data_IF_054821115222
#
_entry.id   IF_054821115222
#
_cell.length_a   1.000
_cell.length_b   1.000
_cell.length_c   1.000
_cell.angle_alpha   90.00
_cell.angle_beta   90.00
_cell.angle_gamma   90.00
#
_symmetry.space_group_name_H-M   'P 1'
#
loop_
_entity.id
_entity.type
_entity.pdbx_description
1 polymer ?
#
# COMPACT_ATOMS: atom_id res chain seq x y z
N UNK A 1 55.65 44.18 -57.94
CA UNK A 1 54.40 43.47 -58.59
C UNK A 1 54.28 41.89 -58.48
N UNK A 2 54.57 41.30 -57.17
CA UNK A 2 55.10 39.58 -57.16
C UNK A 2 53.37 39.08 -57.47
N UNK A 3 54.14 38.38 -58.37
CA UNK A 3 52.37 37.55 -58.83
C UNK A 3 52.41 36.22 -57.63
N UNK A 4 51.59 36.09 -56.96
CA UNK A 4 51.57 34.93 -56.17
C UNK A 4 51.07 33.74 -57.14
N UNK A 5 51.52 33.17 -57.23
CA UNK A 5 51.63 31.50 -57.92
C UNK A 5 50.43 30.73 -57.03
N UNK A 6 49.18 30.64 -56.85
CA UNK A 6 48.44 29.29 -56.07
C UNK A 6 49.33 27.73 -56.89
N UNK A 7 49.66 27.12 -56.10
CA UNK A 7 50.15 25.85 -56.88
C UNK A 7 48.49 25.20 -56.49
N UNK A 8 48.19 24.84 -57.82
CA UNK A 8 46.68 24.26 -57.50
C UNK A 8 47.09 22.54 -57.13
N UNK A 9 46.70 22.44 -55.39
CA UNK A 9 47.02 20.70 -54.97
C UNK A 9 45.60 20.00 -55.76
N UNK A 10 46.12 19.30 -56.21
CA UNK A 10 44.93 18.22 -57.18
C UNK A 10 45.15 17.22 -55.90
N UNK A 11 43.43 17.37 -55.70
CA UNK A 11 43.08 16.30 -54.64
C UNK A 11 43.48 14.87 -55.24
N UNK A 12 44.35 14.60 -54.07
CA UNK A 12 44.51 12.87 -54.18
C UNK A 12 43.79 12.07 -54.38
N UNK A 13 43.62 11.32 -55.10
CA UNK A 13 42.24 9.73 -54.80
C UNK A 13 42.44 9.50 -53.49
N UNK A 14 43.19 8.93 -52.92
CA UNK A 14 43.56 8.61 -51.98
C UNK A 14 43.23 9.10 -50.55
N UNK A 15 43.37 10.60 -50.43
CA UNK A 15 42.88 11.60 -49.80
C UNK A 15 41.03 11.26 -49.21
N UNK A 16 40.32 11.20 -50.63
CA UNK A 16 39.13 11.24 -50.95
C UNK A 16 38.80 10.02 -50.32
N UNK A 17 39.53 8.84 -50.50
CA UNK A 17 39.28 7.19 -49.81
C UNK A 17 39.39 7.44 -48.37
N UNK A 18 40.48 8.04 -47.94
CA UNK A 18 40.80 8.25 -46.00
C UNK A 18 39.59 9.47 -45.83
N UNK A 19 39.13 10.02 -46.13
CA UNK A 19 37.90 10.83 -45.62
C UNK A 19 37.10 10.62 -45.12
N UNK A 20 36.43 9.47 -46.40
CA UNK A 20 35.24 8.32 -46.98
C UNK A 20 34.84 7.33 -45.55
N UNK A 21 36.07 7.13 -45.44
CA UNK A 21 36.44 5.95 -44.61
C UNK A 21 36.56 6.33 -43.24
N UNK A 22 36.58 7.75 -43.20
CA UNK A 22 36.63 8.22 -41.65
C UNK A 22 35.45 8.60 -40.83
N UNK A 23 35.02 9.49 -42.21
CA UNK A 23 33.30 9.70 -42.30
C UNK A 23 32.26 8.36 -41.76
N UNK A 24 32.55 7.59 -42.21
CA UNK A 24 31.72 6.21 -41.91
C UNK A 24 32.23 6.03 -40.81
N UNK A 25 33.19 5.70 -39.90
CA UNK A 25 33.96 5.37 -39.03
C UNK A 25 32.69 6.54 -37.87
N UNK A 26 32.80 7.82 -38.32
CA UNK A 26 32.41 8.53 -37.08
C UNK A 26 30.81 8.24 -37.16
N UNK A 27 30.34 8.33 -38.63
CA UNK A 27 28.72 8.11 -38.71
C UNK A 27 28.33 6.90 -37.49
N UNK A 28 29.32 5.90 -37.43
CA UNK A 28 28.77 4.60 -36.84
C UNK A 28 29.24 4.54 -35.05
N UNK A 29 30.15 5.53 -34.89
CA UNK A 29 30.41 5.81 -33.54
C UNK A 29 28.96 7.04 -33.16
N UNK A 30 28.95 7.20 -33.77
CA UNK A 30 27.65 8.55 -33.37
C UNK A 30 26.38 7.95 -33.43
N UNK A 31 26.31 6.95 -34.30
CA UNK A 31 25.25 6.06 -34.39
C UNK A 31 24.82 5.15 -33.17
N UNK A 32 26.44 4.35 -33.04
CA UNK A 32 26.33 3.87 -31.92
C UNK A 32 26.22 4.39 -30.61
N UNK A 33 26.40 5.29 -30.30
CA UNK A 33 26.25 6.11 -29.25
C UNK A 33 24.63 7.02 -29.01
N UNK A 34 24.20 7.10 -29.88
CA UNK A 34 22.64 7.58 -30.33
C UNK A 34 21.87 6.83 -29.68
N UNK A 35 21.97 5.37 -29.82
CA UNK A 35 21.17 3.56 -29.96
C UNK A 35 21.64 3.47 -28.12
N UNK A 36 22.71 3.47 -27.49
CA UNK A 36 23.09 3.79 -26.24
C UNK A 36 22.55 4.80 -25.11
N UNK A 37 21.92 6.06 -25.91
CA UNK A 37 21.26 7.19 -25.16
C UNK A 37 19.93 6.94 -24.77
N UNK A 38 19.92 5.98 -26.13
CA UNK A 38 18.29 6.27 -26.18
C UNK A 38 17.59 4.86 -25.33
N UNK A 39 18.02 3.29 -25.40
CA UNK A 39 17.72 2.57 -24.48
C UNK A 39 18.18 2.75 -23.34
N UNK A 40 19.38 3.28 -22.42
CA UNK A 40 19.37 4.13 -21.45
C UNK A 40 18.15 4.67 -21.18
N UNK A 41 17.82 6.06 -21.75
CA UNK A 41 16.29 6.16 -21.37
C UNK A 41 15.27 5.73 -21.60
N UNK A 42 14.61 4.68 -22.11
CA UNK A 42 13.95 4.09 -22.00
C UNK A 42 13.60 3.38 -20.96
N UNK A 43 14.75 2.68 -20.34
CA UNK A 43 15.17 1.86 -19.29
C UNK A 43 14.95 2.31 -18.12
N UNK A 44 15.58 3.63 -17.85
CA UNK A 44 15.37 4.57 -16.74
C UNK A 44 13.51 5.40 -16.61
N UNK A 45 13.12 5.47 -17.53
CA UNK A 45 11.83 5.99 -17.83
C UNK A 45 10.99 4.47 -17.34
N UNK A 46 11.23 3.75 -17.72
CA UNK A 46 10.25 2.35 -17.56
C UNK A 46 10.78 2.15 -15.76
N UNK A 47 11.99 1.81 -15.11
CA UNK A 47 12.39 2.04 -13.73
C UNK A 47 11.46 3.10 -13.07
N UNK A 48 11.45 4.15 -13.37
CA UNK A 48 10.73 5.26 -12.83
C UNK A 48 9.45 5.03 -12.75
N UNK A 49 8.68 4.67 -14.16
CA UNK A 49 7.14 4.49 -13.66
C UNK A 49 7.01 3.03 -12.69
N UNK A 50 7.67 2.54 -12.51
CA UNK A 50 7.57 1.20 -12.06
C UNK A 50 7.32 1.35 -10.37
N UNK A 51 8.49 2.43 -10.01
CA UNK A 51 8.70 3.07 -8.81
C UNK A 51 7.84 4.06 -8.17
N UNK A 52 6.87 4.56 -9.32
CA UNK A 52 6.14 5.48 -9.08
C UNK A 52 5.11 5.23 -8.71
N UNK A 53 4.90 3.93 -9.32
CA UNK A 53 3.21 2.69 -9.27
C UNK A 53 3.74 2.25 -7.81
N UNK A 54 4.98 1.80 -7.68
CA UNK A 54 4.77 0.61 -6.53
C UNK A 54 4.62 1.81 -4.94
N UNK A 55 5.42 3.06 -5.11
CA UNK A 55 4.89 4.15 -3.99
C UNK A 55 3.48 4.01 -3.62
N UNK A 56 2.67 5.10 -5.05
CA UNK A 56 1.68 5.09 -4.83
C UNK A 56 0.19 4.13 -3.89
N UNK A 57 0.67 2.54 -4.80
CA UNK A 57 -0.03 1.73 -3.96
C UNK A 57 0.57 1.39 -2.45
N UNK A 58 1.63 1.28 -2.33
CA UNK A 58 2.61 0.90 -0.58
C UNK A 58 1.58 2.04 0.13
N UNK A 59 1.96 3.68 -0.63
CA UNK A 59 1.10 4.45 0.30
C UNK A 59 -0.62 4.24 0.47
N UNK A 60 -0.83 3.97 -0.18
CA UNK A 60 -2.56 3.82 -0.15
C UNK A 60 -2.68 2.95 0.73
N UNK A 61 -2.15 1.54 0.37
CA UNK A 61 -2.41 -0.18 1.72
C UNK A 61 -1.51 0.73 3.18
N UNK A 62 -0.68 1.64 3.32
CA UNK A 62 -0.16 1.72 4.44
C UNK A 62 -0.50 2.71 5.13
N UNK A 63 -1.68 3.92 4.60
CA UNK A 63 -2.64 5.00 4.72
C UNK A 63 -4.32 4.01 5.36
N UNK A 64 -4.38 2.89 5.06
CA UNK A 64 -5.54 2.27 5.55
C UNK A 64 -5.44 1.20 6.23
N UNK A 65 -4.15 0.98 6.56
CA UNK A 65 -3.67 -0.25 7.74
C UNK A 65 -3.53 0.71 8.87
N UNK A 66 -2.69 2.08 8.59
CA UNK A 66 -2.83 2.97 9.59
C UNK A 66 -3.95 3.23 10.07
N UNK A 67 -4.66 3.13 9.59
CA UNK A 67 -6.31 3.24 10.12
C UNK A 67 -6.93 2.84 10.68
N UNK A 68 -6.70 1.23 10.64
CA UNK A 68 -7.46 0.30 11.05
C UNK A 68 -8.13 0.10 12.09
N UNK A 69 -9.13 -0.71 12.75
CA UNK A 69 -9.62 -0.38 13.74
C UNK A 69 -10.42 -1.65 13.69
N UNK A 70 -9.74 -2.10 15.13
CA UNK A 70 -10.09 -3.59 16.11
C UNK A 70 -11.58 -3.56 16.18
N UNK A 71 -12.39 -4.33 15.41
CA UNK A 71 -13.97 -4.07 15.46
C UNK A 71 -14.20 -5.67 15.76
N UNK A 72 -14.50 -5.99 17.04
CA UNK A 72 -15.22 -7.00 17.38
C UNK A 72 -16.67 -7.55 17.10
N UNK A 73 -16.96 -8.51 16.33
CA UNK A 73 -17.97 -8.70 15.27
C UNK A 73 -17.68 -11.20 16.25
N UNK A 74 -19.49 -10.51 16.20
CA UNK A 74 -19.51 -12.07 17.06
C UNK A 74 -20.05 -12.61 16.20
N UNK A 75 -19.29 -13.83 16.30
CA UNK A 75 -19.24 -15.48 15.73
C UNK A 75 -20.79 -15.67 15.87
N UNK A 76 -21.25 -16.18 14.53
CA UNK A 76 -22.71 -16.84 14.62
C UNK A 76 -22.42 -18.29 14.41
N UNK A 77 -22.20 -18.80 15.10
CA UNK A 77 -21.91 -20.53 15.01
C UNK A 77 -23.24 -21.14 14.55
N UNK A 78 -24.00 -20.40 13.83
CA UNK A 78 -25.42 -21.30 12.96
C UNK A 78 -25.36 -22.35 12.55
N UNK A 79 -24.39 -22.90 12.17
CA UNK A 79 -24.29 -24.08 11.71
C UNK A 79 -24.49 -25.44 12.35
N UNK A 80 -24.26 -25.70 13.45
CA UNK A 80 -24.57 -26.88 14.50
C UNK A 80 -26.13 -27.28 14.46
N UNK A 81 -26.51 -27.92 13.83
CA UNK A 81 -28.00 -28.57 13.76
C UNK A 81 -27.90 -29.46 15.04
N UNK A 82 -27.88 -28.98 16.05
CA UNK A 82 -28.48 -29.71 17.43
C UNK A 82 -29.33 -28.84 18.80
N UNK A 83 -30.48 -29.02 18.51
CA UNK A 83 -31.34 -28.58 20.17
C UNK A 83 -30.83 -28.94 21.34
N UNK A 84 -30.11 -28.18 21.71
CA UNK A 84 -30.46 -28.13 23.71
C UNK A 84 -29.54 -26.46 23.79
N UNK A 85 -30.14 -25.52 23.81
CA UNK A 85 -29.69 -24.36 24.39
C UNK A 85 -29.25 -24.37 25.36
N UNK A 86 -27.99 -24.67 26.19
CA UNK A 86 -27.07 -24.13 27.23
C UNK A 86 -27.22 -22.53 27.41
N UNK A 87 -27.71 -21.84 27.57
CA UNK A 87 -28.00 -20.55 27.74
C UNK A 87 -26.69 -19.56 28.66
N UNK A 88 -25.22 -20.32 28.40
CA UNK A 88 -23.98 -19.70 28.99
C UNK A 88 -23.01 -19.78 28.54
N UNK A 89 -23.09 -19.42 27.13
CA UNK A 89 -22.06 -19.49 26.20
C UNK A 89 -22.00 -17.88 25.57
N UNK A 90 -20.85 -16.81 26.49
CA UNK A 90 -20.63 -15.98 25.92
C UNK A 90 -20.38 -15.76 24.08
N UNK A 91 -21.01 -14.95 23.70
CA UNK A 91 -20.45 -14.78 22.33
C UNK A 91 -19.40 -14.73 21.89
N UNK A 92 -18.54 -15.73 21.41
CA UNK A 92 -17.39 -15.54 21.18
C UNK A 92 -17.17 -14.66 20.21
N UNK A 93 -16.19 -13.61 20.07
CA UNK A 93 -15.87 -12.09 18.65
C UNK A 93 -14.91 -12.55 18.40
N UNK A 94 -14.61 -11.98 17.35
CA UNK A 94 -13.77 -12.16 16.52
C UNK A 94 -13.03 -10.67 15.90
N UNK A 95 -12.22 -10.22 15.79
CA UNK A 95 -11.49 -8.99 15.33
C UNK A 95 -11.56 -8.95 13.56
N UNK A 96 -12.34 -7.96 12.94
CA UNK A 96 -12.05 -8.24 11.46
C UNK A 96 -10.65 -7.82 10.77
N UNK A 97 -10.01 -8.29 11.03
CA UNK A 97 -8.86 -7.98 10.58
C UNK A 97 -7.86 -9.94 10.59
N UNK A 98 -8.49 -10.28 9.10
CA UNK A 98 -8.07 -11.70 8.45
C UNK A 98 -7.20 -11.40 7.19
N UNK A 99 -5.97 -12.79 7.37
CA UNK A 99 -4.75 -12.86 6.43
C UNK A 99 -5.27 -14.75 5.68
N UNK A 100 -4.85 -14.44 4.99
CA UNK A 100 -5.51 -15.70 4.26
C UNK A 100 -3.78 -15.67 3.00
N UNK A 101 -2.89 -16.77 3.75
CA UNK A 101 -1.82 -17.20 2.94
C UNK A 101 -2.05 -18.10 2.20
N UNK A 102 -1.50 -17.67 1.00
CA UNK A 102 -1.88 -18.13 -0.50
C UNK A 102 -0.49 -18.04 -1.28
N UNK A 103 -0.04 -19.29 -1.47
CA UNK A 103 1.46 -19.26 -1.26
C UNK A 103 1.47 -19.87 -3.30
N UNK A 104 1.41 -19.33 -4.24
CA UNK A 104 1.71 -19.62 -5.63
C UNK A 104 2.76 -21.09 -5.60
N UNK A 105 2.53 -22.11 -5.68
CA UNK A 105 3.42 -23.51 -5.43
C UNK A 105 4.03 -23.61 -7.25
N UNK A 106 3.15 -23.10 -7.87
CA UNK A 106 3.63 -22.94 -9.26
C UNK A 106 4.82 -22.21 -9.82
N UNK A 107 4.80 -21.22 -9.41
CA UNK A 107 5.86 -20.09 -9.70
C UNK A 107 6.68 -19.22 -8.40
N UNK A 108 6.14 -19.70 -7.42
CA UNK A 108 6.56 -19.07 -6.12
C UNK A 108 6.63 -17.56 -5.67
N UNK A 109 5.58 -16.96 -6.27
CA UNK A 109 5.02 -15.73 -5.88
C UNK A 109 3.89 -16.09 -4.92
N UNK A 110 3.76 -14.90 -3.69
CA UNK A 110 3.23 -15.12 -3.09
C UNK A 110 1.77 -13.95 -3.16
N UNK A 111 0.70 -14.49 -2.69
CA UNK A 111 -1.05 -14.17 -3.67
C UNK A 111 -1.62 -13.72 -2.33
N UNK A 112 -0.82 -13.28 -0.91
CA UNK A 112 -1.71 -13.51 0.20
C UNK A 112 -2.84 -12.22 -0.30
N UNK A 113 -4.18 -12.06 0.93
CA UNK A 113 -5.17 -11.98 0.73
C UNK A 113 -5.15 -11.36 2.39
N UNK A 114 -5.10 -9.90 2.28
CA UNK A 114 -5.40 -9.13 3.73
C UNK A 114 -6.68 -8.44 4.07
N UNK A 115 -7.74 -8.39 4.72
CA UNK A 115 -8.82 -8.13 4.79
C UNK A 115 -8.94 -7.59 6.57
N UNK A 116 -9.32 -6.44 6.43
CA UNK A 116 -9.87 -5.06 7.87
C UNK A 116 -10.49 -4.34 7.57
N UNK A 117 -11.03 -3.89 8.83
CA UNK A 117 -11.39 -2.35 9.31
C UNK A 117 -11.20 -1.57 9.76
N UNK A 118 -11.16 -0.85 8.53
CA UNK A 118 -10.98 0.49 8.45
C UNK A 118 -11.94 1.80 8.77
N UNK A 119 -11.59 3.28 9.13
CA UNK A 119 -12.33 4.49 9.42
C UNK A 119 -11.89 5.34 7.82
N UNK A 120 -11.08 4.78 6.68
CA UNK A 120 -10.75 5.63 5.79
C UNK A 120 -11.72 5.23 4.43
N UNK A 121 -13.52 5.65 4.57
CA UNK A 121 -13.77 5.99 3.46
C UNK A 121 -13.04 6.88 1.85
N UNK A 122 -13.51 5.77 0.74
CA UNK A 122 -12.74 6.98 -0.37
C UNK A 122 -13.67 7.93 -0.37
N UNK A 123 -12.71 9.44 -0.61
CA UNK A 123 -12.82 10.67 -0.02
C UNK A 123 -13.78 11.16 -1.97
N UNK A 124 -13.85 10.16 -2.47
CA UNK A 124 -14.26 10.69 -3.94
C UNK A 124 -16.15 10.47 -4.20
N UNK A 125 -16.39 9.37 -2.95
CA UNK A 125 -17.96 8.98 -3.01
C UNK A 125 -18.54 10.14 -2.12
N UNK A 126 -18.91 11.33 -2.71
CA UNK A 126 -19.11 12.81 -2.23
C UNK A 126 -20.47 12.90 -1.57
N UNK A 127 -20.66 12.30 -0.77
CA UNK A 127 -21.73 12.13 -0.74
C UNK A 127 -22.35 11.26 1.31
N UNK A 128 -21.59 10.80 1.11
CA UNK A 128 -21.65 9.61 2.43
C UNK A 128 -20.92 9.85 3.75
N UNK A 129 -21.44 10.39 4.77
CA UNK A 129 -20.52 10.78 5.74
C UNK A 129 -19.44 9.76 5.96
N UNK A 130 -18.01 11.17 5.81
CA UNK A 130 -17.08 10.59 6.12
C UNK A 130 -16.37 10.20 7.39
N UNK A 131 -17.20 9.07 8.10
CA UNK A 131 -17.13 8.35 9.12
C UNK A 131 -17.93 7.07 9.38
N UNK A 132 -18.09 6.64 8.44
CA UNK A 132 -18.51 5.29 8.21
C UNK A 132 -17.56 4.21 7.90
N UNK A 133 -17.38 3.14 8.75
CA UNK A 133 -16.19 1.92 9.23
C UNK A 133 -16.73 1.30 7.68
N UNK A 134 -15.30 0.93 6.92
CA UNK A 134 -15.54 0.03 5.81
C UNK A 134 -14.61 -0.91 6.53
N UNK A 135 -15.20 -1.95 5.22
CA UNK A 135 -14.45 -2.97 5.31
C UNK A 135 -13.30 -3.26 3.82
N UNK A 136 -12.26 -3.24 3.80
CA UNK A 136 -11.50 -3.50 2.36
C UNK A 136 -10.25 -4.67 2.85
N UNK A 137 -10.20 -5.53 1.43
CA UNK A 137 -9.48 -6.71 1.18
C UNK A 137 -9.03 -6.31 0.26
N UNK A 138 -7.36 -6.68 0.53
CA UNK A 138 -6.33 -6.70 -1.03
C UNK A 138 -6.14 -7.81 -1.35
N UNK A 139 -5.54 -8.17 -2.53
CA UNK A 139 -5.66 -9.25 -3.09
C UNK A 139 -5.12 -9.09 -4.59
N UNK A 140 -4.01 -10.55 -5.27
CA UNK A 140 -3.78 -10.62 -6.29
C UNK A 140 -5.04 -11.14 -6.88
N UNK A 141 -5.68 -10.58 -7.85
CA UNK A 141 -6.46 -11.41 -8.67
C UNK A 141 -5.72 -11.54 -10.17
N UNK A 142 -5.89 -13.32 -10.37
CA UNK A 142 -4.73 -13.90 -11.43
C UNK A 142 -5.67 -14.45 -12.46
N UNK A 143 -6.95 -14.27 -11.78
CA UNK A 143 -8.11 -15.44 -12.81
C UNK A 143 -8.07 -14.60 -14.29
N UNK A 144 -7.62 -15.24 -15.74
CA UNK A 144 -8.12 -14.89 -17.31
C UNK A 144 -9.43 -14.45 -16.87
N UNK A 145 -10.19 -15.15 -16.36
CA UNK A 145 -12.10 -14.97 -16.77
C UNK A 145 -12.17 -13.58 -15.87
N UNK A 146 -11.45 -13.05 -14.48
CA UNK A 146 -12.15 -11.95 -13.95
C UNK A 146 -11.49 -10.74 -15.19
N UNK A 147 -12.28 -10.14 -15.15
CA UNK A 147 -11.67 -7.97 -15.89
C UNK A 147 -11.11 -7.64 -14.79
N UNK A 148 -10.86 -8.17 -13.82
CA UNK A 148 -10.40 -7.10 -12.81
C UNK A 148 -8.84 -8.29 -12.13
N UNK A 149 -7.88 -8.04 -13.33
CA UNK A 149 -6.56 -8.79 -12.91
C UNK A 149 -5.52 -7.91 -12.37
N UNK A 150 -4.79 -8.23 -11.27
CA UNK A 150 -3.61 -7.46 -11.08
C UNK A 150 -4.18 -7.22 -9.49
N UNK A 151 -3.34 -6.41 -8.87
CA UNK A 151 -3.65 -5.95 -7.70
C UNK A 151 -5.33 -5.14 -7.33
N UNK A 152 -6.12 -6.08 -6.98
CA UNK A 152 -7.41 -5.47 -6.25
C UNK A 152 -7.60 -5.52 -5.55
N UNK A 153 -8.57 -4.52 -5.08
CA UNK A 153 -9.43 -3.72 -3.50
C UNK A 153 -10.52 -4.03 -3.40
N UNK A 154 -10.97 -4.75 -2.94
CA UNK A 154 -12.75 -4.76 -2.25
C UNK A 154 -12.96 -3.84 -1.54
N UNK A 155 -14.61 -3.41 -1.53
CA UNK A 155 -14.74 -1.91 -0.35
C UNK A 155 -16.17 -3.14 -0.06
N UNK A 156 -15.96 -3.36 0.61
CA UNK A 156 -17.66 -3.54 2.24
C UNK A 156 -17.77 -2.39 2.69
N UNK A 157 -19.52 -2.11 2.65
CA UNK A 157 -19.64 -0.75 3.42
C UNK A 157 -20.68 -1.58 4.59
N UNK A 158 -20.52 -2.52 5.24
CA UNK A 158 -20.78 -3.34 6.70
C UNK A 158 -19.82 -4.52 7.22
N UNK A 159 -18.59 -3.81 8.00
CA UNK A 159 -18.07 -4.62 8.66
C UNK A 159 -18.35 -5.51 9.10
N UNK A 160 -17.76 -7.23 9.05
CA UNK A 160 -18.13 -7.87 9.48
C UNK A 160 -19.36 -9.04 9.00
N UNK A 161 -19.75 -8.51 7.47
CA UNK A 161 -21.10 -9.05 6.86
C UNK A 161 -20.24 -9.35 5.45
N UNK A 162 -19.37 -9.17 5.51
CA UNK A 162 -18.39 -9.48 3.78
C UNK A 162 -18.40 -11.27 4.53
N UNK A 163 -19.28 -12.36 3.62
CA UNK A 163 -18.97 -13.40 3.44
C UNK A 163 -17.73 -14.27 3.99
N UNK A 164 -17.58 -14.93 4.45
CA UNK A 164 -16.47 -15.90 4.24
C UNK A 164 -16.19 -16.56 2.53
N UNK A 165 -17.11 -16.50 2.21
CA UNK A 165 -17.76 -17.23 1.09
C UNK A 165 -17.97 -15.98 -0.13
N UNK A 166 -17.28 -14.96 -0.44
CA UNK A 166 -17.65 -14.03 -0.97
C UNK A 166 -17.91 -14.36 -2.93
N UNK A 167 -19.23 -14.39 -2.76
CA UNK A 167 -19.34 -14.22 -4.68
C UNK A 167 -18.55 -13.21 -5.38
N UNK A 168 -18.01 -12.89 -6.37
CA UNK A 168 -17.23 -12.12 -6.56
C UNK A 168 -18.04 -10.99 -6.95
N UNK A 169 -18.84 -11.51 -7.46
CA UNK A 169 -20.31 -10.06 -8.01
C UNK A 169 -20.87 -9.31 -6.84
N UNK A 170 -20.79 -9.37 -5.68
CA UNK A 170 -21.75 -8.33 -4.51
C UNK A 170 -20.52 -7.69 -4.20
N UNK A 171 -19.52 -7.16 -4.22
CA UNK A 171 -18.51 -6.49 -3.52
C UNK A 171 -17.63 -5.63 -4.47
N UNK A 172 -17.95 -4.05 -4.56
CA UNK A 172 -17.31 -3.18 -5.68
C UNK A 172 -15.82 -3.37 -5.30
N UNK A 173 -15.40 -3.40 -6.46
CA UNK A 173 -14.00 -3.92 -6.84
C UNK A 173 -13.01 -2.37 -7.44
N UNK A 174 -11.78 -2.07 -7.02
CA UNK A 174 -10.93 -1.31 -7.33
C UNK A 174 -10.07 -1.93 -7.98
N UNK A 175 -9.50 -1.98 -9.25
CA UNK A 175 -8.04 -2.42 -9.85
C UNK A 175 -7.41 -1.60 -9.57
N UNK A 176 -6.14 -1.43 -8.63
CA UNK A 176 -5.06 -0.70 -8.21
C UNK A 176 -4.63 -0.66 -9.04
N UNK A 177 -3.94 -1.86 -9.72
CA UNK A 177 -2.77 -2.00 -10.38
C UNK A 177 -2.81 -3.18 -11.42
N UNK A 178 -2.72 -3.14 -13.00
CA UNK A 178 -2.74 -4.88 -13.60
C UNK A 178 -1.58 -5.22 -13.64
N UNK A 179 -0.38 -4.48 -13.18
CA UNK A 179 1.05 -4.88 -12.93
C UNK A 179 1.75 -5.57 -11.89
N UNK A 180 0.90 -5.44 -11.00
CA UNK A 180 1.53 -6.09 -9.32
C UNK A 180 0.96 -7.60 -9.73
N UNK A 181 2.12 -8.59 -9.11
CA UNK A 181 1.97 -10.03 -9.45
C UNK A 181 1.74 -10.88 -8.43
N UNK A 182 2.32 -10.41 -7.45
CA UNK A 182 2.62 -10.95 -6.10
C UNK A 182 2.24 -9.65 -5.23
N UNK A 183 1.88 -9.91 -3.75
CA UNK A 183 1.17 -9.24 -2.79
C UNK A 183 1.85 -10.48 -1.47
N UNK A 184 2.53 -10.36 -0.62
CA UNK A 184 2.85 -10.51 0.88
C UNK A 184 2.55 -9.49 1.89
N UNK A 185 2.06 -10.22 3.12
CA UNK A 185 2.05 -10.01 4.12
C UNK A 185 2.90 -10.42 5.51
N UNK A 186 3.52 -9.50 6.29
CA UNK A 186 4.48 -10.22 7.46
C UNK A 186 3.69 -9.33 8.91
N UNK A 187 3.72 -9.94 10.13
CA UNK A 187 3.44 -9.73 10.98
C UNK A 187 4.15 -9.49 12.47
N UNK A 188 4.06 -8.78 12.92
CA UNK A 188 4.76 -8.31 14.12
C UNK A 188 4.61 -8.72 15.06
N UNK A 189 4.94 -9.43 16.04
CA UNK A 189 4.63 -9.85 17.03
C UNK A 189 5.44 -9.82 18.06
N UNK A 190 4.87 -8.47 18.95
CA UNK A 190 5.67 -7.90 20.37
C UNK A 190 5.69 -8.75 21.80
N UNK A 191 4.85 -9.86 21.66
CA UNK A 191 5.04 -10.63 22.49
C UNK A 191 6.19 -11.60 22.60
N UNK A 192 6.75 -12.26 21.13
CA UNK A 192 7.40 -12.86 20.93
C UNK A 192 8.84 -12.44 20.80
N UNK A 193 8.62 -11.09 19.94
CA UNK A 193 9.37 -10.39 19.08
C UNK A 193 10.30 -10.34 17.62
N UNK A 194 8.88 -11.56 17.04
CA UNK A 194 9.37 -12.13 15.86
C UNK A 194 8.52 -12.24 14.58
N UNK A 195 8.55 -11.73 13.47
CA UNK A 195 8.13 -11.70 12.20
C UNK A 195 7.44 -13.06 12.26
N UNK A 196 6.11 -12.67 11.69
CA UNK A 196 4.91 -14.00 11.80
C UNK A 196 4.74 -13.96 9.91
N UNK A 197 4.46 -15.30 9.25
CA UNK A 197 4.07 -15.18 7.68
C UNK A 197 2.48 -15.15 8.16
N UNK A 198 1.95 -15.55 9.71
CA UNK A 198 0.38 -15.73 9.63
C UNK A 198 0.03 -14.91 10.82
N UNK A 199 -0.99 -14.38 10.96
CA UNK A 199 -1.58 -13.91 12.27
C UNK A 199 -2.97 -14.49 12.77
N UNK A 200 -2.71 -15.80 13.27
CA UNK A 200 -4.36 -16.54 13.63
C UNK A 200 -4.52 -15.70 15.15
N UNK A 201 -3.73 -14.57 15.91
CA UNK A 201 -4.71 -14.14 17.10
C UNK A 201 -5.69 -13.13 16.89
N UNK A 202 -6.91 -13.71 17.16
CA UNK A 202 -8.14 -12.76 17.33
C UNK A 202 -8.54 -11.88 18.29
N UNK A 203 -7.91 -11.75 19.45
CA UNK A 203 -8.32 -11.04 20.40
C UNK A 203 -7.56 -9.77 19.93
N UNK A 204 -6.44 -9.08 19.31
CA UNK A 204 -5.49 -8.29 19.03
C UNK A 204 -5.20 -8.49 17.79
N UNK A 205 -4.61 -7.21 17.31
CA UNK A 205 -3.70 -7.16 15.54
C UNK A 205 -2.05 -6.75 16.22
N UNK A 206 -1.67 -6.86 15.45
CA UNK A 206 -0.20 -7.30 15.25
C UNK A 206 0.25 -5.53 15.16
N UNK A 207 1.53 -5.65 16.23
CA UNK A 207 1.90 -3.97 16.53
C UNK A 207 2.86 -3.55 14.88
N UNK A 208 3.27 -4.26 14.11
CA UNK A 208 3.75 -3.63 12.82
C UNK A 208 2.95 -4.82 11.70
N UNK A 209 2.95 -4.28 10.52
CA UNK A 209 2.78 -4.81 9.16
C UNK A 209 3.83 -4.59 8.16
N UNK A 210 4.50 -5.75 7.36
CA UNK A 210 5.29 -5.38 6.39
C UNK A 210 4.28 -6.00 5.02
N UNK A 211 4.32 -5.04 4.43
CA UNK A 211 3.47 -5.14 2.89
C UNK A 211 4.63 -5.38 1.68
N UNK A 212 4.76 -6.03 0.88
CA UNK A 212 5.74 -6.91 -0.14
C UNK A 212 4.59 -6.58 -1.54
N UNK A 213 5.36 -6.11 -2.77
CA UNK A 213 4.73 -6.32 -3.42
C UNK A 213 5.72 -6.58 -4.55
N UNK A 214 5.17 -7.62 -5.47
CA UNK A 214 6.03 -7.96 -6.89
C UNK A 214 5.10 -7.31 -8.15
N UNK A 215 6.31 -6.65 -8.76
CA UNK A 215 5.64 -5.72 -9.91
C UNK A 215 6.45 -6.10 -11.36
N UNK A 216 5.47 -6.74 -12.06
CA UNK A 216 6.25 -7.42 -13.48
C UNK A 216 6.16 -5.97 -14.34
N UNK A 217 7.07 -6.31 -15.60
CA UNK A 217 7.64 -5.32 -16.31
C UNK A 217 6.53 -5.19 -17.13
N UNK A 218 5.39 -6.19 -17.36
CA UNK A 218 4.33 -5.97 -18.36
C UNK A 218 2.97 -6.46 -17.45
N UNK A 219 1.70 -6.20 -17.83
CA UNK A 219 0.76 -6.55 -17.07
C UNK A 219 0.23 -8.22 -16.91
N UNK A 220 -0.23 -8.44 -15.68
CA UNK A 220 -0.53 -9.87 -14.97
C UNK A 220 -0.94 -10.51 -16.31
N UNK A 221 -2.08 -10.29 -16.80
CA UNK A 221 -2.61 -11.37 -17.96
C UNK A 221 -1.41 -11.82 -19.16
N UNK A 222 -0.94 -10.47 -19.87
CA UNK A 222 0.52 -10.92 -20.03
C UNK A 222 1.37 -11.54 -19.51
N UNK A 223 2.05 -11.50 -18.41
CA UNK A 223 2.93 -11.88 -17.42
C UNK A 223 2.39 -13.44 -17.77
N UNK A 224 1.94 -13.91 -16.73
CA UNK A 224 0.94 -15.02 -16.22
C UNK A 224 0.90 -15.77 -17.52
N UNK A 225 0.41 -15.37 -19.20
CA UNK A 225 0.31 -16.16 -20.15
C UNK A 225 1.65 -16.63 -20.89
N UNK A 226 2.47 -15.91 -20.59
CA UNK A 226 4.18 -15.56 -21.12
C UNK A 226 4.87 -17.00 -20.21
N UNK A 227 4.37 -16.61 -18.42
CA UNK A 227 5.27 -17.41 -17.69
C UNK A 227 5.39 -18.97 -17.70
N UNK A 228 4.75 -19.58 -18.29
CA UNK A 228 4.64 -20.97 -18.92
C UNK A 228 5.97 -21.13 -19.81
N UNK A 229 6.34 -20.36 -20.48
CA UNK A 229 7.37 -20.71 -21.61
C UNK A 229 8.69 -20.14 -21.83
N UNK A 230 8.16 -18.72 -20.46
CA UNK A 230 9.73 -17.73 -19.80
C UNK A 230 9.80 -17.58 -18.55
N UNK A 231 10.46 -18.79 -17.89
CA UNK A 231 10.63 -18.41 -16.26
C UNK A 231 11.35 -17.39 -16.06
N UNK A 232 12.17 -16.52 -16.85
CA UNK A 232 12.81 -15.50 -16.42
C UNK A 232 12.40 -14.28 -15.94
N UNK A 233 10.88 -14.52 -16.89
CA UNK A 233 9.87 -13.32 -16.38
C UNK A 233 9.97 -13.67 -14.54
N UNK A 234 9.83 -14.35 -13.89
CA UNK A 234 9.92 -14.09 -12.45
C UNK A 234 11.37 -13.36 -11.90
N UNK A 235 12.84 -13.29 -12.51
CA UNK A 235 13.60 -13.05 -12.36
C UNK A 235 13.61 -11.16 -12.28
N UNK A 236 12.57 -10.68 -13.16
CA UNK A 236 12.26 -9.66 -13.58
C UNK A 236 11.25 -8.64 -12.75
N UNK A 237 10.94 -9.49 -11.97
CA UNK A 237 9.89 -9.30 -11.20
C UNK A 237 10.85 -8.07 -10.00
N UNK A 238 10.14 -6.52 -9.66
CA UNK A 238 10.73 -5.79 -9.20
C UNK A 238 9.77 -5.81 -7.52
N UNK A 239 10.81 -6.17 -6.61
CA UNK A 239 9.88 -6.11 -5.24
C UNK A 239 9.90 -4.43 -4.27
N UNK A 240 8.85 -4.26 -3.83
CA UNK A 240 8.66 -3.62 -2.71
C UNK A 240 8.29 -3.77 -1.74
N UNK A 241 8.98 -3.54 -0.71
CA UNK A 241 7.99 -3.57 1.02
C UNK A 241 8.51 -1.88 1.98
N UNK A 242 6.90 -2.07 2.65
CA UNK A 242 7.07 -1.07 3.56
C UNK A 242 6.53 -1.65 4.71
N UNK A 243 6.62 -0.81 5.56
CA UNK A 243 6.28 -0.84 7.36
C UNK A 243 5.63 -0.25 7.68
N UNK A 244 4.33 -1.07 8.41
CA UNK A 244 3.00 -0.13 8.77
C UNK A 244 2.97 -0.69 10.20
N UNK A 245 3.13 0.54 10.92
CA UNK A 245 2.66 0.77 12.50
C UNK A 245 1.26 0.55 12.81
N UNK A 246 0.41 -0.26 13.54
CA UNK A 246 -1.01 -0.62 14.03
C UNK A 246 -0.84 0.34 15.17
N UNK A 247 -1.81 1.52 15.46
CA UNK A 247 -1.98 2.35 16.58
C UNK A 247 -2.52 1.42 17.28
N UNK A 248 -4.01 1.21 17.01
CA UNK A 248 -4.57 0.39 18.17
C UNK A 248 -4.43 -1.34 18.15
N UNK A 249 -4.52 -1.64 18.77
CA UNK A 249 -4.05 -3.15 19.15
C UNK A 249 -5.45 -3.94 20.09
N UNK A 250 -6.08 -3.78 20.17
CA UNK A 250 -6.86 -4.22 21.44
C UNK A 250 -7.98 -3.30 21.28
N UNK A 251 -9.36 -3.90 21.58
CA UNK A 251 -10.50 -2.93 21.79
C UNK A 251 -11.64 -3.87 22.98
N UNK A 252 -11.51 -3.40 24.20
CA UNK A 252 -11.39 -1.80 24.49
C UNK A 252 -10.33 -1.41 24.36
N UNK A 253 -9.90 -0.06 24.00
CA UNK A 253 -8.74 0.61 23.99
C UNK A 253 -7.88 0.60 26.00
N UNK A 254 -7.04 0.01 26.36
CA UNK A 254 -6.73 0.24 27.81
C UNK A 254 -7.09 2.00 28.18
N UNK A 255 -6.52 2.36 27.07
CA UNK A 255 -6.67 4.24 27.63
C UNK A 255 -7.93 4.57 27.75
N UNK A 256 -8.92 4.38 27.41
CA UNK A 256 -10.07 4.68 27.16
C UNK A 256 -10.53 4.23 28.61
N UNK A 257 -9.96 3.06 29.43
CA UNK A 257 -10.77 2.26 31.03
C UNK A 257 -9.88 2.75 31.99
N UNK A 258 -9.15 3.58 32.03
CA UNK A 258 -8.24 4.35 32.80
C UNK A 258 -8.50 5.44 33.15
N UNK A 259 -9.00 6.23 31.89
CA UNK A 259 -10.05 7.27 32.34
C UNK A 259 -11.32 7.25 33.57
N UNK A 260 -12.08 6.08 33.10
CA UNK A 260 -13.48 6.23 33.82
C UNK A 260 -13.08 5.78 34.94
N UNK A 261 -12.21 5.07 35.61
CA UNK A 261 -11.62 4.54 37.27
C UNK A 261 -11.07 6.30 38.11
N UNK A 262 -10.66 7.01 37.12
CA UNK A 262 -10.17 8.77 38.01
C UNK A 262 -11.08 9.36 38.33
N UNK A 263 -12.79 8.91 37.59
CA UNK A 263 -13.21 9.89 37.81
C UNK A 263 -14.53 9.81 38.80
N UNK A 264 -14.23 8.18 39.48
CA UNK A 264 -15.37 7.66 40.58
C UNK A 264 -15.09 8.33 41.90
N UNK A 265 -14.10 8.83 42.01
CA UNK A 265 -13.19 8.92 43.92
C UNK A 265 -13.18 10.49 44.00
N UNK A 266 -15.00 10.97 44.29
CA UNK A 266 -15.44 12.29 45.14
C UNK A 266 -16.65 12.26 45.41
N UNK A 267 -17.41 12.21 46.45
CA UNK A 267 -18.09 13.02 47.01
C UNK A 267 -19.51 12.33 47.08
N UNK A 268 -20.11 11.50 48.06
CA UNK A 268 -21.08 10.89 47.79
C UNK A 268 -22.09 12.57 49.32
N UNK A 269 -22.38 12.89 48.86
CA UNK A 269 -23.55 13.91 49.42
C UNK A 269 -24.58 14.25 49.13
N UNK A 270 -25.64 13.87 49.95
CA UNK A 270 -26.74 13.57 50.15
C UNK A 270 -27.75 14.82 49.19
N UNK A 271 -29.07 14.72 48.21
CA UNK A 271 -29.22 15.67 48.04
C UNK A 271 -30.74 15.18 48.09
N UNK A 272 -31.53 15.65 49.06
CA UNK A 272 -33.03 15.75 48.97
C UNK A 272 -33.15 17.58 48.16
N UNK A 273 -34.54 17.34 47.45
CA UNK A 273 -35.43 18.63 47.36
C UNK A 273 -34.61 19.25 46.44
N UNK A 274 -35.33 19.63 45.24
CA UNK A 274 -35.85 21.24 44.70
C UNK A 274 -35.80 21.63 43.67
N UNK A 275 -37.27 21.52 43.01
CA UNK A 275 -37.40 22.10 41.82
C UNK A 275 -37.04 23.40 41.56
N UNK A 276 -36.07 23.70 40.42
CA UNK A 276 -36.07 25.04 40.31
C UNK A 276 -35.36 25.49 38.87
N UNK A 277 -36.47 26.08 37.70
CA UNK A 277 -36.12 26.26 36.41
C UNK A 277 -35.17 27.60 36.19
N UNK A 278 -34.10 27.01 36.06
CA UNK A 278 -33.07 27.95 35.02
C UNK A 278 -32.38 27.67 33.62
N UNK A 279 -32.61 28.06 32.50
CA UNK A 279 -31.78 28.11 31.19
C UNK A 279 -30.46 29.34 32.03
N UNK A 280 -29.25 28.99 31.55
CA UNK A 280 -28.71 29.63 30.63
C UNK A 280 -27.66 28.80 29.31
N UNK A 281 -27.45 29.32 28.28
CA UNK A 281 -26.70 30.46 27.86
C UNK A 281 -25.64 29.99 27.10
N UNK A 282 -25.49 29.07 25.63
CA UNK A 282 -24.95 28.84 25.11
C UNK A 282 -23.39 29.75 25.07
N UNK A 283 -22.45 29.16 24.70
CA UNK A 283 -20.86 29.78 24.53
C UNK A 283 -20.67 29.80 23.09
N UNK A 284 -20.10 30.79 22.39
CA UNK A 284 -20.13 30.84 20.72
C UNK A 284 -18.53 29.75 20.66
N UNK A 285 -18.32 29.17 19.55
CA UNK A 285 -16.90 28.78 18.82
C UNK A 285 -16.08 29.63 18.25
N UNK A 286 -14.80 29.53 18.87
CA UNK A 286 -13.81 30.25 18.89
C UNK A 286 -12.82 29.09 18.23
N UNK A 287 -12.93 29.65 16.63
CA UNK A 287 -11.87 28.86 15.97
C UNK A 287 -10.57 29.68 15.63
N UNK A 288 -9.31 28.83 16.44
CA UNK A 288 -7.84 29.57 16.40
C UNK A 288 -7.25 28.83 15.36
N UNK A 289 -6.56 29.65 14.21
CA UNK A 289 -5.99 29.02 13.64
C UNK A 289 -4.48 29.87 14.00
N UNK A 290 -3.58 29.24 14.44
CA UNK A 290 -2.14 29.43 14.59
C UNK A 290 -0.88 28.28 13.67
N UNK A 291 -0.53 29.52 12.43
CA UNK A 291 0.49 28.95 11.22
C UNK A 291 1.32 29.42 12.18
N UNK A 292 2.16 28.41 12.40
CA UNK A 292 4.06 28.26 12.64
C UNK A 292 4.88 27.63 11.52
N UNK A 293 5.16 28.21 10.75
CA UNK A 293 6.34 28.29 9.61
C UNK A 293 7.54 27.66 10.57
N UNK A 294 8.58 27.02 10.62
CA UNK A 294 9.92 27.47 10.88
C UNK A 294 10.46 26.96 9.37
N UNK A 295 11.41 28.53 9.29
CA UNK A 295 12.28 28.87 8.01
C UNK A 295 13.48 28.24 8.83
N UNK A 296 14.80 27.16 7.99
CA UNK A 296 16.01 27.20 7.66
C UNK A 296 16.67 27.49 8.76
N UNK A 297 17.81 26.65 9.08
CA UNK A 297 19.63 27.01 9.81
C UNK A 297 20.24 25.89 8.63
N UNK A 298 20.93 26.78 7.79
CA UNK A 298 22.19 26.40 7.04
C UNK A 298 23.19 26.26 8.30
N UNK A 299 23.92 25.04 8.02
CA UNK A 299 25.23 24.72 9.19
C UNK A 299 25.91 24.08 7.70
N UNK A 300 27.16 24.62 7.24
CA UNK A 300 28.20 24.39 6.88
C UNK A 300 29.63 24.71 8.07
N UNK A 301 30.50 24.05 7.16
CA UNK A 301 31.75 23.72 8.26
C UNK A 301 31.76 22.06 8.65
N UNK A 302 33.18 21.29 9.19
CA UNK A 302 34.32 21.28 7.90
C UNK A 302 34.55 19.69 8.18
N UNK A 303 35.67 19.11 6.51
CA UNK A 303 36.85 19.57 6.78
C UNK A 303 37.72 19.25 7.84
N UNK A 304 38.57 17.63 7.61
CA UNK A 304 39.40 17.44 8.30
C UNK A 304 40.01 15.66 8.06
N UNK A 305 41.28 16.45 7.48
CA UNK A 305 42.03 15.27 7.20
C UNK A 305 42.45 14.20 8.39
N UNK A 306 42.48 12.55 7.81
CA UNK A 306 43.42 11.81 7.56
C UNK A 306 43.16 10.29 7.12
#
# INVERSE_FOLDING_TARGET
MSVVVSRRHGFTLVELLVVLVLLVFFGLAIGGLARTITDARDRVDESSETNQLARTILQRISDELASVIPLPVPLNTADEPTGLVNATASPTTILTFYHEDTPDLQWGLEEDTLRFTTARGDPRQGNVPQGELIEVAYFVDTDPQTPEQGLVRSVGTLPGLLPEETQPEQVPREVLSERVVALDFQFYDPDTGEWLGTWERTDMLPALVSVTLGIAPVPCDEFFARLPRDQSLVERVEWFTTTVALRVRSYPDPSVQGSRQRSGGGTSAALSGGVSSASPNVPPVSLSFSGQRPSGQTGQSGGGLR
#
